data_IF_340440761888
#
_entry.id   IF_340440761888
#
_cell.length_a   1.000
_cell.length_b   1.000
_cell.length_c   1.000
_cell.angle_alpha   90.00
_cell.angle_beta   90.00
_cell.angle_gamma   90.00
#
_symmetry.space_group_name_H-M   'P 1'
#
loop_
_entity.id
_entity.type
_entity.pdbx_description
1 polymer ?
#
# COMPACT_ATOMS: atom_id res chain seq x y z
N UNK A 1 -6.92 -3.54 15.78
CA UNK A 1 -8.41 -4.16 15.86
C UNK A 1 -9.61 -3.27 14.82
N UNK A 2 -9.03 -3.61 13.52
CA UNK A 2 -9.96 -2.99 12.72
C UNK A 2 -11.27 -3.68 11.95
N UNK A 3 -11.91 -3.35 13.13
CA UNK A 3 -13.51 -3.52 11.98
C UNK A 3 -13.61 -3.29 10.94
N UNK A 4 -14.18 -4.80 10.09
CA UNK A 4 -14.62 -4.93 9.20
C UNK A 4 -15.60 -4.80 9.04
N UNK A 5 -16.51 -4.20 7.71
CA UNK A 5 -17.33 -3.74 7.84
C UNK A 5 -18.45 -4.75 7.39
N UNK A 6 -19.44 -4.70 8.29
CA UNK A 6 -20.16 -6.05 8.25
C UNK A 6 -21.00 -6.04 6.85
N UNK A 7 -20.99 -5.48 5.87
CA UNK A 7 -21.93 -5.57 4.96
C UNK A 7 -21.63 -6.92 4.00
N UNK A 8 -20.25 -7.19 3.80
CA UNK A 8 -20.05 -8.12 2.78
C UNK A 8 -21.09 -9.33 3.39
N UNK A 9 -20.91 -9.90 4.83
CA UNK A 9 -21.62 -10.87 5.16
C UNK A 9 -22.94 -10.91 4.54
N UNK A 10 -23.80 -9.56 5.01
CA UNK A 10 -25.13 -9.28 4.60
C UNK A 10 -25.53 -9.51 3.04
N UNK A 11 -24.52 -9.15 2.39
CA UNK A 11 -25.06 -9.29 0.97
C UNK A 11 -25.33 -10.48 0.13
N UNK A 12 -24.01 -11.66 0.85
CA UNK A 12 -24.01 -13.04 0.17
C UNK A 12 -25.44 -13.78 0.81
N UNK A 13 -26.13 -13.12 1.90
CA UNK A 13 -27.00 -13.86 2.22
C UNK A 13 -28.66 -12.89 1.47
N UNK A 14 -28.15 -11.72 1.37
CA UNK A 14 -30.03 -11.67 0.26
C UNK A 14 -29.91 -12.06 -1.00
N UNK A 15 -29.10 -12.31 -1.50
CA UNK A 15 -29.11 -12.97 -3.15
C UNK A 15 -29.97 -14.19 -2.77
N UNK A 16 -31.30 -14.36 -2.21
CA UNK A 16 -32.03 -15.50 -2.09
C UNK A 16 -32.98 -15.46 -3.26
N UNK A 17 -32.15 -16.06 -4.31
CA UNK A 17 -32.99 -16.61 -5.31
C UNK A 17 -34.32 -17.15 -4.98
N UNK A 18 -35.06 -16.49 -5.51
CA UNK A 18 -36.58 -16.79 -4.91
C UNK A 18 -37.20 -17.48 -6.10
N UNK A 19 -36.68 -19.25 -5.26
CA UNK A 19 -37.11 -20.47 -5.21
C UNK A 19 -38.59 -20.09 -4.95
N UNK A 20 -39.65 -20.42 -5.98
CA UNK A 20 -41.25 -20.94 -5.63
C UNK A 20 -42.05 -20.10 -5.22
N UNK A 21 -43.11 -19.42 -6.34
CA UNK A 21 -44.15 -20.41 -6.32
C UNK A 21 -44.83 -19.98 -7.96
N UNK A 22 -45.06 -21.29 -8.54
CA UNK A 22 -45.03 -21.15 -9.80
C UNK A 22 -46.61 -21.50 -9.99
N UNK A 23 -47.07 -20.52 -10.43
CA UNK A 23 -48.74 -20.98 -10.72
C UNK A 23 -47.86 -20.87 -12.85
N UNK A 24 -48.58 -22.04 -13.33
CA UNK A 24 -48.10 -22.68 -14.61
C UNK A 24 -48.75 -21.53 -15.15
N UNK A 25 -48.11 -20.31 -16.23
CA UNK A 25 -48.24 -20.38 -17.50
C UNK A 25 -47.00 -20.48 -18.69
N UNK A 26 -47.37 -20.76 -19.79
CA UNK A 26 -46.57 -21.48 -20.56
C UNK A 26 -45.38 -20.79 -20.70
N UNK A 27 -43.64 -21.00 -20.69
CA UNK A 27 -42.82 -20.44 -20.85
C UNK A 27 -42.21 -20.06 -22.60
N UNK A 28 -41.86 -19.12 -22.86
CA UNK A 28 -41.39 -18.97 -23.68
C UNK A 28 -39.52 -19.28 -23.96
N UNK A 29 -39.17 -19.74 -24.90
CA UNK A 29 -37.88 -20.90 -25.36
C UNK A 29 -36.56 -20.02 -24.40
N UNK A 30 -36.32 -20.47 -23.24
CA UNK A 30 -35.15 -20.84 -22.50
C UNK A 30 -34.18 -19.80 -22.62
N UNK A 31 -34.22 -18.78 -21.98
CA UNK A 31 -33.19 -17.83 -21.34
C UNK A 31 -32.43 -18.29 -20.40
N UNK A 32 -31.16 -19.17 -20.91
CA UNK A 32 -30.22 -19.94 -19.95
C UNK A 32 -29.94 -19.11 -18.15
N UNK A 33 -30.65 -19.26 -17.17
CA UNK A 33 -30.20 -18.47 -16.19
C UNK A 33 -28.57 -18.64 -16.08
N UNK A 34 -28.52 -17.20 -15.98
CA UNK A 34 -26.82 -17.11 -16.19
C UNK A 34 -26.32 -17.92 -14.14
N UNK A 35 -25.19 -18.65 -14.32
CA UNK A 35 -24.30 -19.22 -13.20
C UNK A 35 -23.74 -18.02 -12.53
N UNK A 36 -23.63 -18.64 -11.56
CA UNK A 36 -23.12 -17.52 -9.76
C UNK A 36 -21.91 -16.48 -10.64
N UNK A 37 -20.97 -17.47 -11.53
CA UNK A 37 -19.47 -16.57 -12.24
C UNK A 37 -20.00 -16.01 -12.94
N UNK A 38 -20.81 -15.60 -14.01
CA UNK A 38 -21.56 -15.08 -15.11
C UNK A 38 -21.62 -13.67 -14.46
N UNK A 39 -23.13 -14.49 -13.34
CA UNK A 39 -23.51 -12.89 -12.12
C UNK A 39 -21.96 -12.03 -11.68
N UNK A 40 -21.42 -12.79 -11.40
CA UNK A 40 -20.42 -12.05 -10.22
C UNK A 40 -19.86 -10.79 -11.63
N UNK A 41 -19.18 -12.06 -12.75
CA UNK A 41 -18.60 -10.73 -14.10
C UNK A 41 -19.12 -9.83 -14.41
N UNK A 42 -20.71 -10.00 -14.36
CA UNK A 42 -21.35 -9.19 -14.74
C UNK A 42 -21.54 -7.54 -13.50
N UNK A 43 -21.55 -8.17 -12.16
CA UNK A 43 -21.55 -7.41 -11.25
C UNK A 43 -20.35 -6.84 -11.37
N UNK A 44 -18.85 -6.83 -11.31
CA UNK A 44 -18.27 -6.22 -11.69
C UNK A 44 -17.57 -5.69 -12.43
N UNK A 45 -18.31 -5.90 -13.93
CA UNK A 45 -18.56 -4.89 -15.18
C UNK A 45 -19.69 -3.75 -14.98
N UNK A 46 -20.52 -3.98 -14.24
CA UNK A 46 -21.83 -2.79 -13.44
C UNK A 46 -20.66 -1.72 -12.47
N UNK A 47 -20.16 -2.37 -11.66
CA UNK A 47 -19.38 -1.22 -11.09
C UNK A 47 -18.28 -0.60 -11.35
N UNK A 48 -17.82 -0.97 -12.43
CA UNK A 48 -16.97 -0.21 -13.63
C UNK A 48 -17.62 0.67 -14.81
N UNK A 49 -18.74 0.51 -14.59
CA UNK A 49 -19.70 1.36 -15.26
C UNK A 49 -19.26 0.81 -16.85
N UNK A 50 -19.10 -0.43 -17.33
CA UNK A 50 -19.11 -1.00 -17.98
C UNK A 50 -20.10 -1.97 -18.68
N UNK A 51 -20.74 -2.56 -19.77
CA UNK A 51 -21.97 -3.17 -20.17
C UNK A 51 -22.00 -4.33 -19.42
N UNK A 52 -23.65 -4.68 -18.86
CA UNK A 52 -23.73 -5.74 -18.40
C UNK A 52 -25.35 -5.72 -18.73
N UNK A 53 -26.18 -6.80 -18.40
CA UNK A 53 -27.14 -7.70 -18.74
C UNK A 53 -27.62 -7.52 -17.55
N UNK A 54 -27.16 -7.13 -16.11
CA UNK A 54 -27.93 -7.62 -14.60
C UNK A 54 -28.76 -7.02 -14.43
N UNK A 55 -29.56 -5.93 -14.75
CA UNK A 55 -30.89 -5.47 -14.33
C UNK A 55 -31.88 -6.40 -14.84
N UNK A 56 -31.56 -7.39 -16.03
CA UNK A 56 -32.73 -8.47 -15.83
C UNK A 56 -32.77 -9.21 -14.72
N UNK A 57 -31.85 -9.49 -14.17
CA UNK A 57 -31.32 -10.69 -13.10
C UNK A 57 -31.83 -10.11 -11.31
N UNK A 58 -31.74 -8.63 -11.71
CA UNK A 58 -31.83 -7.70 -10.25
C UNK A 58 -33.46 -7.78 -10.11
N UNK A 59 -33.98 -8.17 -8.69
CA UNK A 59 -35.25 -7.88 -8.30
C UNK A 59 -36.01 -6.59 -8.43
N UNK A 60 -36.60 -6.18 -9.17
CA UNK A 60 -37.31 -4.82 -8.90
C UNK A 60 -38.46 -4.91 -8.03
N UNK A 61 -38.95 -4.05 -7.17
CA UNK A 61 -39.74 -3.49 -5.62
C UNK A 61 -39.74 -2.14 -6.02
N UNK A 62 -39.76 -1.44 -4.94
CA UNK A 62 -39.54 -0.19 -5.05
C UNK A 62 -38.55 0.83 -5.77
N UNK A 63 -37.47 0.15 -5.75
CA UNK A 63 -36.80 0.72 -6.61
C UNK A 63 -36.59 -0.01 -7.72
N UNK A 64 -36.31 0.31 -9.52
CA UNK A 64 -36.05 -0.19 -10.34
C UNK A 64 -34.80 -0.89 -10.31
N UNK A 65 -34.13 -2.07 -11.08
CA UNK A 65 -33.06 -2.99 -11.00
C UNK A 65 -31.75 -1.39 -11.13
N UNK A 66 -32.01 -0.76 -12.06
CA UNK A 66 -30.88 0.66 -12.76
C UNK A 66 -30.58 0.80 -11.08
N UNK A 67 -31.93 1.54 -10.54
CA UNK A 67 -31.32 2.45 -9.41
C UNK A 67 -30.63 1.51 -8.17
N UNK A 68 -30.83 0.37 -8.18
CA UNK A 68 -30.42 -0.57 -7.15
C UNK A 68 -28.57 -0.37 -7.94
N UNK A 69 -28.70 -1.01 -9.19
CA UNK A 69 -27.05 -0.83 -9.30
C UNK A 69 -26.35 0.36 -9.38
N UNK A 70 -27.06 1.25 -9.54
CA UNK A 70 -26.73 2.81 -9.02
C UNK A 70 -26.41 2.78 -7.91
N UNK A 71 -26.96 2.59 -6.98
CA UNK A 71 -26.68 2.84 -5.18
C UNK A 71 -25.36 2.03 -5.08
N UNK A 72 -25.17 0.88 -5.94
CA UNK A 72 -24.38 -0.36 -5.72
C UNK A 72 -23.09 0.57 -6.07
N UNK A 73 -22.72 1.01 -7.05
CA UNK A 73 -22.23 1.71 -8.40
C UNK A 73 -21.55 2.76 -7.00
N UNK A 74 -21.97 3.43 -6.67
CA UNK A 74 -21.49 4.88 -6.12
C UNK A 74 -21.08 4.74 -4.70
N UNK A 75 -21.78 3.55 -3.68
CA UNK A 75 -21.46 3.22 -2.73
C UNK A 75 -19.43 2.16 -2.90
N UNK A 76 -19.41 1.48 -3.79
CA UNK A 76 -18.51 1.25 -4.59
C UNK A 76 -17.26 2.18 -4.82
N UNK A 77 -17.55 3.34 -5.59
CA UNK A 77 -16.93 4.08 -5.59
C UNK A 77 -16.71 5.14 -4.18
N UNK A 78 -17.54 5.58 -3.63
CA UNK A 78 -17.28 5.96 -2.17
C UNK A 78 -16.39 5.02 -1.31
N UNK A 79 -16.77 3.67 -1.00
CA UNK A 79 -15.98 3.09 -0.45
C UNK A 79 -14.72 3.14 -0.76
N UNK A 80 -14.12 2.81 -2.29
CA UNK A 80 -12.75 3.00 -2.17
C UNK A 80 -11.91 4.02 -2.14
N UNK A 81 -12.75 4.93 -2.76
CA UNK A 81 -12.14 6.67 -2.18
C UNK A 81 -12.29 6.52 -1.25
N UNK A 82 -12.55 6.23 0.22
CA UNK A 82 -12.32 6.01 1.71
C UNK A 82 -11.19 5.78 1.83
N UNK A 83 -10.95 4.19 1.69
CA UNK A 83 -9.80 3.43 1.25
C UNK A 83 -8.61 4.31 0.58
N UNK A 84 -8.63 5.09 -0.32
CA UNK A 84 -7.48 6.08 -1.20
C UNK A 84 -7.10 7.21 0.01
N UNK A 85 -8.17 7.68 0.42
CA UNK A 85 -8.03 8.75 1.24
C UNK A 85 -7.34 8.13 2.67
N UNK A 86 -7.49 6.37 2.62
CA UNK A 86 -7.17 6.49 4.59
C UNK A 86 -4.89 6.54 3.51
N UNK A 87 -4.99 5.55 2.81
CA UNK A 87 -4.02 5.21 2.22
C UNK A 87 -3.14 6.51 2.07
N UNK A 88 -3.76 7.77 1.71
CA UNK A 88 -2.94 8.80 0.70
C UNK A 88 -3.26 10.28 1.37
N UNK A 89 -3.49 10.02 3.06
CA UNK A 89 -3.85 10.89 3.70
C UNK A 89 -3.27 12.33 3.73
N UNK A 90 -2.28 12.52 3.13
CA UNK A 90 -1.09 13.91 3.08
C UNK A 90 -1.35 14.23 1.76
N UNK A 91 -1.33 13.40 0.87
CA UNK A 91 -1.75 13.61 -0.70
C UNK A 91 -3.08 14.54 -0.90
N UNK A 92 -4.36 13.72 0.16
CA UNK A 92 -5.30 14.62 0.33
C UNK A 92 -5.13 16.03 0.85
N UNK A 93 -4.46 15.89 1.50
CA UNK A 93 -4.78 17.44 2.19
C UNK A 93 -4.12 18.55 1.40
N UNK A 94 -3.03 17.96 0.81
CA UNK A 94 -2.45 19.05 -0.36
C UNK A 94 -2.89 19.74 -1.56
N UNK A 95 -3.83 18.55 -2.08
CA UNK A 95 -4.77 19.07 -3.28
C UNK A 95 -6.29 19.06 -2.63
N UNK A 96 -6.89 18.69 -1.63
CA UNK A 96 -8.04 19.38 -1.08
C UNK A 96 -9.30 18.11 -1.10
N UNK A 97 -10.05 18.05 -0.78
CA UNK A 97 -11.04 16.38 -1.01
C UNK A 97 -11.52 16.92 -3.17
N UNK A 98 -11.75 17.89 -3.25
CA UNK A 98 -13.00 17.37 -4.73
C UNK A 98 -11.72 17.32 -5.54
N UNK A 99 -10.28 17.72 -5.75
CA UNK A 99 -9.40 17.01 -6.51
C UNK A 99 -8.74 15.76 -6.40
N UNK A 100 -8.92 15.33 -4.70
CA UNK A 100 -8.58 14.16 -4.40
C UNK A 100 -9.70 12.79 -5.20
N UNK A 101 -10.87 13.38 -4.39
CA UNK A 101 -12.02 12.77 -5.20
C UNK A 101 -12.30 12.33 -6.59
N UNK A 102 -11.94 13.56 -7.46
CA UNK A 102 -11.92 13.37 -9.34
C UNK A 102 -10.57 12.14 -9.19
N UNK A 103 -9.02 12.25 -8.49
CA UNK A 103 -8.61 11.51 -9.07
C UNK A 103 -8.81 10.03 -8.39
N UNK A 104 -9.38 9.94 -7.02
CA UNK A 104 -9.89 8.49 -6.69
C UNK A 104 -10.60 7.90 -7.55
N UNK A 105 -12.11 8.72 -8.16
CA UNK A 105 -12.61 7.93 -9.14
C UNK A 105 -11.91 7.74 -10.12
N UNK A 106 -11.36 8.88 -11.15
CA UNK A 106 -10.25 7.84 -12.04
C UNK A 106 -9.67 6.50 -11.70
N UNK A 107 -8.72 6.44 -10.82
CA UNK A 107 -8.05 5.53 -10.44
C UNK A 107 -8.87 4.22 -10.50
N UNK A 108 -9.85 4.28 -9.39
CA UNK A 108 -10.90 3.39 -9.19
C UNK A 108 -11.21 2.53 -10.34
N UNK A 109 -11.80 3.42 -11.85
CA UNK A 109 -12.39 2.62 -12.62
C UNK A 109 -11.34 2.41 -13.60
N UNK A 110 -9.88 3.16 -13.46
CA UNK A 110 -9.24 2.18 -14.32
C UNK A 110 -8.30 0.78 -13.83
N UNK A 111 -8.22 0.64 -12.35
CA UNK A 111 -7.57 -0.08 -11.32
C UNK A 111 -9.03 -1.13 -10.93
N UNK A 112 -9.00 -2.05 -11.74
CA UNK A 112 -10.19 -2.61 -10.69
C UNK A 112 -9.57 -3.84 -9.32
N UNK A 113 -10.38 -3.45 -8.56
CA UNK A 113 -10.31 -4.01 -7.04
C UNK A 113 -9.63 -5.67 -6.87
N UNK A 114 -8.10 -5.89 -7.04
CA UNK A 114 -8.01 -7.07 -7.16
C UNK A 114 -8.13 -8.21 -6.26
N UNK A 115 -8.95 -9.01 -6.57
CA UNK A 115 -9.45 -10.28 -5.82
C UNK A 115 -10.73 -9.91 -4.44
N UNK A 116 -11.28 -8.55 -4.49
CA UNK A 116 -12.08 -8.29 -3.94
C UNK A 116 -10.85 -7.95 -2.54
N UNK A 117 -9.62 -7.83 -2.22
CA UNK A 117 -9.16 -7.32 -1.49
C UNK A 117 -9.06 -5.76 -1.40
N UNK A 118 -9.75 -5.19 -0.37
CA UNK A 118 -9.34 -4.05 -0.13
C UNK A 118 -7.99 -3.47 0.62
N UNK A 119 -7.33 -4.25 1.28
CA UNK A 119 -6.13 -3.99 1.73
C UNK A 119 -5.27 -3.94 1.13
N UNK A 120 -5.24 -4.11 0.39
CA UNK A 120 -3.49 -3.98 -1.11
C UNK A 120 -4.26 -2.94 -1.76
N UNK A 121 -5.46 -2.51 -1.92
CA UNK A 121 -6.36 -1.57 -2.92
C UNK A 121 -4.77 0.23 -2.93
N UNK A 122 -5.00 0.39 -3.90
CA UNK A 122 -4.27 2.30 -4.20
C UNK A 122 -2.74 1.72 -4.49
N UNK A 123 -2.21 0.40 -4.99
CA UNK A 123 -1.39 0.57 -5.60
C UNK A 123 -1.60 1.38 -7.26
N UNK A 124 -0.29 1.92 -7.41
CA UNK A 124 -0.46 2.77 -8.89
C UNK A 124 -1.58 4.16 -8.78
N UNK A 125 -1.40 4.61 -7.69
CA UNK A 125 -2.25 5.52 -7.54
C UNK A 125 -1.56 7.02 -7.94
N UNK A 126 0.28 6.73 -7.14
CA UNK A 126 1.21 7.42 -8.40
C UNK A 126 0.98 7.87 -9.59
N UNK A 127 0.71 6.62 -10.05
CA UNK A 127 0.42 6.78 -11.94
C UNK A 127 -0.36 7.47 -12.42
N UNK A 128 -1.62 7.30 -11.83
CA UNK A 128 -3.12 8.34 -11.71
C UNK A 128 -2.44 9.88 -11.68
N UNK A 129 -2.08 10.07 -10.57
CA UNK A 129 -1.27 11.78 -10.68
C UNK A 129 -0.45 11.93 -11.52
N UNK A 130 0.35 10.96 -11.85
CA UNK A 130 1.38 11.46 -12.89
C UNK A 130 1.12 11.37 -14.31
N UNK A 131 -0.10 10.70 -14.59
CA UNK A 131 -1.08 11.23 -15.52
C UNK A 131 -1.64 12.88 -15.77
N UNK A 132 -1.87 13.35 -14.60
CA UNK A 132 -2.38 14.55 -14.79
C UNK A 132 -1.20 16.10 -14.78
N UNK A 133 -1.10 16.34 -16.20
CA UNK A 133 -0.17 17.00 -16.63
C UNK A 133 -0.20 18.90 -15.65
N UNK A 134 -1.63 19.33 -15.81
CA UNK A 134 -1.34 20.53 -15.25
C UNK A 134 -0.92 20.37 -13.37
N UNK A 135 -1.82 19.24 -12.98
CA UNK A 135 -1.39 19.19 -11.53
C UNK A 135 0.07 18.69 -11.26
N UNK A 136 0.99 17.83 -12.28
CA UNK A 136 2.21 17.42 -12.25
C UNK A 136 2.96 18.80 -12.37
N UNK A 137 2.56 19.52 -13.33
CA UNK A 137 3.34 21.09 -13.73
C UNK A 137 3.32 22.31 -11.92
N UNK A 138 2.35 21.88 -11.28
CA UNK A 138 1.87 22.31 -10.24
C UNK A 138 2.55 22.34 -8.85
N UNK A 139 2.51 20.79 -8.67
CA UNK A 139 3.18 19.95 -7.63
C UNK A 139 4.03 18.46 -7.85
N UNK A 140 5.08 19.16 -8.27
CA UNK A 140 5.77 18.04 -9.32
C UNK A 140 5.99 17.55 -8.19
N UNK A 141 6.80 17.57 -6.74
CA UNK A 141 6.52 16.32 -5.74
C UNK A 141 5.11 15.53 -4.95
N UNK A 142 4.31 15.82 -5.69
CA UNK A 142 2.89 15.09 -5.16
C UNK A 142 2.97 13.15 -5.87
N UNK A 143 3.82 13.06 -6.72
CA UNK A 143 3.86 11.90 -7.11
C UNK A 143 4.95 10.88 -6.25
N UNK A 144 5.68 11.39 -5.74
CA UNK A 144 6.98 10.87 -4.79
C UNK A 144 5.92 11.21 -3.50
N UNK A 145 5.50 11.83 -3.30
CA UNK A 145 4.14 12.02 -2.11
C UNK A 145 3.95 10.67 -1.93
N UNK A 146 2.59 10.55 -3.39
CA UNK A 146 2.28 9.07 -2.99
C UNK A 146 2.84 7.90 -2.83
N UNK A 147 4.05 7.82 -3.48
CA UNK A 147 5.22 6.80 -3.30
C UNK A 147 5.37 6.37 -2.15
N UNK A 148 5.70 7.69 -1.25
CA UNK A 148 6.05 7.66 0.44
C UNK A 148 5.15 6.91 0.76
N UNK A 149 3.73 8.01 0.70
CA UNK A 149 2.58 7.20 1.98
C UNK A 149 2.08 5.40 1.10
N UNK A 150 2.31 5.26 0.25
CA UNK A 150 1.94 3.74 -0.30
C UNK A 150 3.04 2.80 0.44
N UNK A 151 4.06 3.41 0.52
CA UNK A 151 5.23 2.62 0.89
C UNK A 151 4.95 2.53 2.21
N UNK A 152 4.99 3.49 2.85
CA UNK A 152 4.96 3.33 4.56
C UNK A 152 3.73 2.57 4.68
N UNK A 153 2.67 2.76 3.79
CA UNK A 153 0.91 1.32 3.87
C UNK A 153 1.85 -0.21 3.72
N UNK A 154 2.07 -0.20 2.05
CA UNK A 154 3.08 -1.46 2.37
C UNK A 154 3.81 -2.19 3.61
N UNK A 155 4.48 -1.50 3.77
CA UNK A 155 5.71 -1.69 5.33
C UNK A 155 4.68 -1.59 6.37
N UNK A 156 3.63 -1.26 6.99
CA UNK A 156 2.80 -1.44 7.53
C UNK A 156 1.97 -2.88 8.26
N UNK A 157 1.65 -3.09 6.59
CA UNK A 157 1.09 -4.75 6.51
C UNK A 157 2.04 -6.07 6.79
N UNK A 158 3.64 -5.42 6.60
CA UNK A 158 4.42 -6.52 7.19
C UNK A 158 4.86 -7.24 8.28
N UNK A 159 4.71 -8.13 8.85
CA UNK A 159 5.06 -8.29 10.14
C UNK A 159 5.90 -7.65 11.03
N UNK A 160 5.52 -7.01 11.86
CA UNK A 160 6.27 -6.19 12.63
C UNK A 160 7.53 -6.94 13.68
N UNK A 161 8.66 -6.86 13.12
CA UNK A 161 9.79 -6.80 14.09
C UNK A 161 9.96 -6.33 15.44
N UNK A 162 10.78 -7.33 15.99
CA UNK A 162 11.42 -6.84 17.80
C UNK A 162 12.50 -6.08 17.80
N UNK A 163 13.60 -6.20 16.84
CA UNK A 163 14.52 -5.63 16.55
C UNK A 163 15.63 -6.54 17.55
N UNK A 164 15.72 -7.31 17.74
CA UNK A 164 16.57 -7.99 19.04
C UNK A 164 18.02 -8.66 17.97
N UNK A 165 18.80 -7.97 18.20
CA UNK A 165 20.02 -7.83 17.70
C UNK A 165 20.80 -9.30 18.45
N UNK A 166 21.03 -10.31 17.65
CA UNK A 166 21.35 -11.87 18.40
C UNK A 166 23.01 -11.41 18.69
N UNK A 167 23.20 -10.82 19.88
CA UNK A 167 24.16 -10.15 20.44
C UNK A 167 24.60 -12.32 21.07
N UNK A 168 23.92 -13.05 21.06
CA UNK A 168 24.37 -14.40 20.90
C UNK A 168 25.19 -15.10 20.07
N UNK A 169 24.68 -15.21 19.20
CA UNK A 169 25.29 -15.09 17.54
C UNK A 169 26.15 -14.16 17.07
N UNK A 170 26.46 -13.16 17.47
CA UNK A 170 27.32 -12.56 17.31
C UNK A 170 28.89 -12.85 17.92
N UNK A 171 28.22 -13.75 19.48
CA UNK A 171 29.57 -14.01 20.52
C UNK A 171 30.26 -14.67 19.85
N UNK A 172 29.11 -15.73 19.45
CA UNK A 172 29.18 -17.10 18.32
C UNK A 172 30.23 -17.17 17.88
N UNK A 173 29.93 -16.08 16.40
CA UNK A 173 30.67 -16.11 15.14
C UNK A 173 32.33 -15.06 15.84
N UNK A 174 32.39 -14.79 16.64
CA UNK A 174 33.48 -13.86 17.61
C UNK A 174 34.35 -15.09 18.19
N UNK A 175 33.74 -15.67 19.07
CA UNK A 175 34.60 -17.22 19.57
C UNK A 175 34.65 -18.38 18.38
N UNK A 176 34.27 -18.39 17.12
CA UNK A 176 34.77 -19.03 15.65
C UNK A 176 35.24 -17.94 14.44
N UNK A 177 35.89 -17.63 14.86
CA UNK A 177 36.41 -16.37 14.15
C UNK A 177 37.67 -16.61 13.24
N UNK A 178 38.22 -17.28 13.69
CA UNK A 178 39.18 -18.44 12.94
C UNK A 178 39.09 -19.17 12.53
N UNK A 179 37.50 -19.96 12.15
CA UNK A 179 37.35 -20.92 11.31
C UNK A 179 35.80 -19.89 10.28
N UNK A 180 35.56 -18.58 10.57
CA UNK A 180 34.49 -18.22 9.85
C UNK A 180 35.13 -17.86 8.83
N UNK A 181 34.49 -17.97 7.51
CA UNK A 181 34.76 -16.90 6.24
C UNK A 181 33.83 -15.74 5.94
N UNK A 182 34.09 -15.16 5.86
CA UNK A 182 33.14 -13.49 5.91
C UNK A 182 32.96 -13.51 4.37
N UNK A 183 32.94 -14.53 3.83
CA UNK A 183 32.31 -14.67 2.66
C UNK A 183 31.22 -15.85 2.71
N UNK A 184 30.80 -15.69 3.90
CA UNK A 184 30.10 -17.05 3.85
C UNK A 184 28.58 -16.28 4.83
N UNK A 185 28.33 -14.79 4.79
CA UNK A 185 27.53 -14.69 6.04
C UNK A 185 27.14 -13.10 5.31
N UNK A 186 26.04 -13.20 5.75
CA UNK A 186 25.62 -11.73 5.23
C UNK A 186 24.41 -11.01 6.60
N UNK A 187 24.00 -9.82 6.61
CA UNK A 187 23.26 -8.90 7.77
C UNK A 187 21.89 -9.51 7.08
N UNK A 188 21.08 -9.81 7.82
CA UNK A 188 19.65 -9.98 7.28
C UNK A 188 19.15 -8.70 8.00
N UNK A 189 18.32 -8.01 6.85
CA UNK A 189 17.52 -7.06 6.75
C UNK A 189 16.09 -7.59 7.39
N UNK A 190 15.17 -6.78 8.34
CA UNK A 190 13.70 -7.54 8.17
C UNK A 190 12.97 -7.01 7.18
N UNK A 191 11.61 -8.14 6.53
CA UNK A 191 11.14 -7.61 4.95
C UNK A 191 10.24 -6.28 5.68
N UNK A 192 10.32 -5.87 6.50
CA UNK A 192 9.44 -4.97 7.21
C UNK A 192 9.73 -3.48 7.41
N UNK A 193 11.30 -3.59 6.47
CA UNK A 193 12.43 -2.47 6.17
C UNK A 193 12.50 -2.00 5.03
N UNK A 194 12.27 -0.85 4.33
CA UNK A 194 12.20 -0.28 3.56
C UNK A 194 12.75 0.69 3.03
N UNK A 195 14.06 1.37 1.86
CA UNK A 195 13.98 2.70 1.53
C UNK A 195 13.61 3.31 0.40
N UNK A 196 13.56 4.30 0.87
CA UNK A 196 13.10 5.53 0.10
C UNK A 196 13.61 6.89 -0.35
N UNK A 197 13.55 7.22 -1.58
CA UNK A 197 13.88 7.93 -2.26
C UNK A 197 13.38 9.03 -3.45
N UNK A 198 13.82 10.64 -3.01
CA UNK A 198 13.12 11.35 -3.35
C UNK A 198 14.15 12.56 -4.01
N UNK A 199 13.99 13.21 -5.57
CA UNK A 199 14.04 14.33 -5.40
C UNK A 199 14.05 15.74 -4.92
N UNK A 200 12.95 15.31 -3.68
CA UNK A 200 11.81 16.50 -3.01
C UNK A 200 11.86 15.91 -1.69
N UNK A 201 11.66 16.74 -1.01
CA UNK A 201 11.79 16.68 0.40
C UNK A 201 10.27 16.36 0.91
N UNK A 202 9.58 15.51 1.04
CA UNK A 202 8.56 14.96 0.63
C UNK A 202 8.66 14.02 2.07
N UNK A 203 9.48 13.73 2.33
CA UNK A 203 9.90 13.31 3.67
C UNK A 203 9.45 14.17 4.91
N UNK A 204 10.26 14.82 4.79
CA UNK A 204 10.08 16.32 5.89
C UNK A 204 8.46 16.70 5.62
N UNK A 205 7.89 16.90 4.43
CA UNK A 205 6.69 17.68 3.95
C UNK A 205 5.29 16.44 4.72
N UNK A 206 5.77 15.04 4.57
CA UNK A 206 4.68 14.29 5.34
C UNK A 206 4.71 14.50 6.70
N UNK A 207 6.01 14.61 7.37
CA UNK A 207 6.09 14.48 8.80
C UNK A 207 5.63 16.26 9.48
N UNK A 208 5.85 17.23 8.62
CA UNK A 208 5.25 18.16 9.08
C UNK A 208 3.35 18.16 9.09
N UNK A 209 3.00 17.82 7.91
CA UNK A 209 1.27 17.44 7.71
C UNK A 209 0.86 16.51 9.11
N UNK A 210 1.58 15.54 9.20
CA UNK A 210 1.29 14.71 10.17
C UNK A 210 1.74 14.94 11.13
N UNK A 211 2.00 16.03 11.86
CA UNK A 211 2.34 16.20 13.30
C UNK A 211 1.12 17.09 14.07
N UNK A 212 0.80 16.30 15.01
CA UNK A 212 -0.15 16.57 15.82
C UNK A 212 -0.27 18.19 16.92
N UNK A 213 0.90 19.15 16.31
CA UNK A 213 0.67 20.23 16.75
C UNK A 213 0.55 21.63 15.96
N UNK A 214 -0.11 21.45 15.69
CA UNK A 214 -0.76 22.96 14.80
C UNK A 214 -0.35 24.27 14.77
N UNK A 215 0.55 24.86 15.58
CA UNK A 215 1.17 25.81 16.17
C UNK A 215 2.20 26.25 15.13
N UNK A 216 3.28 25.68 14.85
CA UNK A 216 4.11 25.56 14.17
C UNK A 216 4.17 24.54 12.74
N UNK A 217 3.01 24.06 12.35
CA UNK A 217 3.33 23.37 11.62
C UNK A 217 3.46 24.32 9.89
N UNK A 218 2.24 26.03 10.35
CA UNK A 218 2.21 26.64 8.84
C UNK A 218 3.87 27.11 8.74
N UNK A 219 4.57 27.71 10.33
CA UNK A 219 5.80 28.28 10.12
C UNK A 219 6.97 27.22 8.97
N UNK A 220 6.51 26.03 9.78
CA UNK A 220 7.55 24.40 8.81
C UNK A 220 7.24 24.96 7.99
N UNK A 221 6.36 24.60 6.87
CA UNK A 221 5.45 24.43 5.60
C UNK A 221 6.14 25.52 4.95
N UNK A 222 5.65 27.00 5.68
CA UNK A 222 6.59 28.18 5.16
C UNK A 222 8.19 27.96 4.62
N UNK A 223 8.90 27.21 5.69
CA UNK A 223 10.34 27.35 5.64
C UNK A 223 10.87 26.51 4.76
N UNK A 224 10.03 25.27 4.81
CA UNK A 224 10.66 23.89 3.65
C UNK A 224 10.68 24.47 2.54
N UNK A 225 12.09 23.58 2.33
CA UNK A 225 12.57 23.45 1.14
C UNK A 225 12.23 22.86 0.26
N UNK A 226 10.88 22.77 -0.36
CA UNK A 226 10.32 20.81 -0.97
C UNK A 226 11.49 20.58 -1.93
N UNK A 227 12.34 21.45 -2.94
CA UNK A 227 13.32 21.08 -4.22
C UNK A 227 14.88 20.06 -3.14
N UNK A 228 14.52 20.07 -2.19
CA UNK A 228 16.12 19.32 -1.55
C UNK A 228 15.76 17.72 -1.80
N UNK A 229 16.25 17.33 -2.56
CA UNK A 229 16.29 15.52 -2.06
C UNK A 229 16.76 15.24 -1.28
N UNK A 230 15.53 14.18 -0.78
CA UNK A 230 15.90 13.56 0.84
C UNK A 230 15.97 11.85 0.59
N UNK A 231 16.42 11.04 1.54
CA UNK A 231 16.63 9.82 1.50
C UNK A 231 15.76 9.46 2.81
N UNK A 232 15.08 8.45 2.84
CA UNK A 232 14.79 7.61 4.36
C UNK A 232 14.00 6.38 4.71
N UNK A 233 14.46 5.63 6.12
CA UNK A 233 14.20 4.33 6.34
C UNK A 233 12.98 4.69 6.49
N UNK A 234 12.10 3.28 6.14
CA UNK A 234 10.90 2.98 6.47
C UNK A 234 10.76 1.80 6.73
N UNK A 235 10.63 1.23 8.22
CA UNK A 235 10.85 0.40 8.89
C UNK A 235 8.76 0.08 9.88
N UNK A 236 8.48 -1.02 9.89
CA UNK A 236 7.36 -1.48 10.81
C UNK A 236 8.17 -2.05 12.02
N UNK A 237 8.98 -1.40 13.10
CA UNK A 237 9.20 -1.54 14.63
C UNK A 237 8.51 -1.61 15.79
N UNK A 238 8.25 -2.27 16.44
CA UNK A 238 7.66 -2.13 17.67
C UNK A 238 6.40 -1.48 17.55
N UNK A 239 5.32 -2.27 16.78
CA UNK A 239 4.27 -1.94 16.15
C UNK A 239 3.71 -0.34 15.84
N UNK A 240 4.79 0.11 15.42
CA UNK A 240 4.86 1.47 15.30
C UNK A 240 5.28 1.28 13.58
N UNK A 241 4.78 2.11 12.64
CA UNK A 241 5.74 2.83 11.21
C UNK A 241 6.80 3.79 11.69
N UNK A 242 7.80 3.28 11.62
CA UNK A 242 9.24 4.46 11.96
C UNK A 242 9.49 5.00 10.93
N UNK A 243 9.83 6.14 10.58
CA UNK A 243 10.64 6.80 9.46
C UNK A 243 11.52 7.69 10.09
N UNK A 244 12.62 7.82 8.92
CA UNK A 244 13.87 8.09 9.15
C UNK A 244 14.87 8.77 8.36
N UNK A 245 15.10 10.35 8.56
CA UNK A 245 16.37 10.66 7.45
C UNK A 245 17.23 9.46 7.69
N UNK A 246 18.22 9.52 6.36
CA UNK A 246 19.55 8.68 6.47
C UNK A 246 20.01 9.37 4.98
N UNK A 247 21.49 9.00 5.22
CA UNK A 247 21.84 9.11 3.85
C UNK A 247 21.71 8.39 2.74
N UNK A 248 22.28 8.27 1.36
CA UNK A 248 21.82 7.53 0.55
C UNK A 248 23.08 6.44 0.25
N UNK A 249 24.21 6.41 1.41
CA UNK A 249 25.18 5.51 1.73
C UNK A 249 24.47 4.62 2.37
N UNK A 250 23.80 4.94 3.45
CA UNK A 250 22.89 4.24 4.28
C UNK A 250 21.99 3.42 3.17
N UNK A 251 21.21 4.08 2.77
CA UNK A 251 20.41 3.36 1.98
C UNK A 251 21.22 2.44 0.94
N UNK A 252 21.96 2.51 0.19
CA UNK A 252 22.62 1.37 -0.84
C UNK A 252 23.57 0.15 0.08
N UNK A 253 23.52 0.47 1.59
CA UNK A 253 24.12 -0.41 2.15
C UNK A 253 23.07 -1.31 2.48
N UNK A 254 21.86 -0.90 3.12
CA UNK A 254 20.50 -1.77 3.31
C UNK A 254 20.23 -2.72 2.36
N UNK A 255 20.18 -1.87 1.37
CA UNK A 255 19.70 -2.69 -0.75
C UNK A 255 20.74 -3.97 -0.37
N UNK A 256 22.27 -3.47 -0.21
CA UNK A 256 22.85 -4.71 -0.35
C UNK A 256 22.86 -5.45 0.51
N UNK A 257 22.08 -5.79 1.68
CA UNK A 257 22.07 -6.32 3.02
C UNK A 257 20.90 -7.19 2.73
N UNK A 258 20.03 -6.65 1.83
CA UNK A 258 18.80 -7.55 1.57
C UNK A 258 18.76 -8.00 0.46
N UNK A 259 19.46 -7.66 -0.60
CA UNK A 259 20.21 -8.83 -1.58
C UNK A 259 20.55 -9.99 -1.21
N UNK A 260 21.25 -9.90 0.18
CA UNK A 260 22.15 -11.14 0.85
C UNK A 260 23.55 -10.86 0.21
N UNK A 261 23.97 -9.88 0.21
CA UNK A 261 25.37 -9.40 0.02
C UNK A 261 26.29 -9.98 1.04
N UNK A 262 27.38 -10.76 0.85
CA UNK A 262 28.09 -11.44 1.85
C UNK A 262 29.46 -9.89 2.18
N UNK A 263 29.17 -10.64 3.74
CA UNK A 263 30.05 -8.80 4.52
C UNK A 263 31.28 -9.15 4.02
N UNK A 264 32.26 -9.57 3.26
CA UNK A 264 33.36 -9.70 2.77
C UNK A 264 33.02 -8.54 1.42
N UNK A 265 32.06 -8.41 1.03
CA UNK A 265 31.67 -7.91 -0.15
C UNK A 265 31.15 -6.33 -0.18
N UNK A 266 30.87 -5.94 1.27
CA UNK A 266 30.98 -4.94 1.41
C UNK A 266 32.21 -4.04 1.54
N UNK A 267 32.36 -2.68 1.14
CA UNK A 267 33.41 -1.91 1.50
C UNK A 267 33.62 -1.37 2.54
N UNK A 268 34.29 -0.63 2.71
CA UNK A 268 35.12 -0.14 3.89
C UNK A 268 34.30 0.76 4.27
N UNK A 269 33.70 1.64 3.29
CA UNK A 269 32.83 2.69 3.70
C UNK A 269 31.07 2.12 4.18
N UNK A 270 30.78 1.18 3.58
CA UNK A 270 29.87 0.65 4.13
C UNK A 270 29.66 0.01 5.11
N UNK A 271 30.93 -0.52 6.06
CA UNK A 271 31.64 -1.53 6.89
C UNK A 271 31.42 -0.25 8.33
N UNK A 272 31.65 1.24 7.48
CA UNK A 272 32.20 2.01 8.93
C UNK A 272 30.70 2.93 8.96
N UNK A 273 29.28 1.98 8.56
CA UNK A 273 28.21 2.81 8.54
C UNK A 273 27.52 1.58 9.36
N UNK A 274 27.86 0.50 9.71
CA UNK A 274 27.47 -0.75 10.69
C UNK A 274 26.83 -0.50 12.07
N UNK A 275 27.77 1.05 12.73
CA UNK A 275 26.75 1.43 13.93
C UNK A 275 25.64 1.80 13.51
N UNK A 276 25.26 2.75 12.48
CA UNK A 276 24.10 3.16 12.57
C UNK A 276 22.95 2.26 11.67
N UNK A 277 23.25 1.00 11.33
CA UNK A 277 22.45 0.16 11.13
C UNK A 277 21.80 -1.00 12.29
N UNK A 278 22.84 -0.99 13.28
CA UNK A 278 22.77 -1.46 14.37
C UNK A 278 21.62 -0.25 15.75
N UNK A 279 21.87 1.41 15.34
CA UNK A 279 21.33 2.08 15.96
C UNK A 279 19.99 2.02 15.69
N UNK A 280 19.65 2.00 14.62
CA UNK A 280 18.10 1.50 13.94
C UNK A 280 17.92 0.59 14.10
N UNK A 281 18.60 -0.78 14.54
CA UNK A 281 17.57 -1.85 14.44
C UNK A 281 17.15 -2.65 13.38
N UNK A 282 18.11 -1.89 12.52
CA UNK A 282 17.88 -2.49 10.77
C UNK A 282 18.53 -4.11 10.64
N UNK A 283 19.62 -4.40 11.68
CA UNK A 283 19.69 -6.16 11.84
C UNK A 283 19.08 -6.72 12.42
N UNK A 284 18.56 -7.69 12.05
CA UNK A 284 17.75 -9.27 12.87
C UNK A 284 18.47 -10.50 13.28
N UNK A 285 19.35 -10.28 12.21
CA UNK A 285 20.16 -11.92 11.95
C UNK A 285 21.26 -11.58 11.38
N UNK A 286 22.22 -12.32 11.45
CA UNK A 286 23.26 -12.79 10.36
C UNK A 286 23.00 -14.00 10.36
N UNK A 287 23.09 -14.42 8.94
CA UNK A 287 23.12 -15.94 8.18
C UNK A 287 23.99 -15.76 6.94
N UNK A 288 24.17 -17.40 6.73
CA UNK A 288 24.86 -17.77 6.07
C UNK A 288 24.10 -17.47 4.69
N UNK A 289 25.02 -17.48 3.52
CA UNK A 289 24.65 -17.27 1.96
C UNK A 289 24.43 -18.21 1.70
N UNK A 290 23.30 -18.97 1.36
CA UNK A 290 22.60 -20.41 0.54
C UNK A 290 23.87 -20.49 -0.54
N UNK A 291 24.55 -21.78 -0.45
CA UNK A 291 25.33 -21.89 -1.69
C UNK A 291 24.49 -22.80 -2.56
N UNK A 292 23.06 -22.76 -3.02
CA UNK A 292 22.41 -23.26 -3.56
C UNK A 292 21.30 -22.12 -3.98
N UNK A 293 22.06 -21.72 -5.06
CA UNK A 293 21.45 -21.00 -6.07
C UNK A 293 22.06 -20.77 -7.76
#
# INVERSE_FOLDING_TARGET
>A
MLIFPHWQYYWLKRIRLKQLSRRSTPMPPSATTPNLQQLQHQFVAALHYQPHDLATTVVNDHFSAEQRLQLYCNNFIIGLTDVLASVYSTVSAMIGDDCFNLLARQHILNHPLPQGDVTVYGAHFSDTIAAQPTLVSTLPYLVDLARLEWQRDCVSRLACHAGNLPLDKLRQLEHQASHITPQQYYFHIPISTDTFSSQYAVVSLWEIVNQTNDDHQQQQLATLNINQPQTALIQHYQWQIWQQHVTPELVTLVADCQQQRPIAALTPTQLDLLPQLLHHHLIDDIRKVNSDA
#
